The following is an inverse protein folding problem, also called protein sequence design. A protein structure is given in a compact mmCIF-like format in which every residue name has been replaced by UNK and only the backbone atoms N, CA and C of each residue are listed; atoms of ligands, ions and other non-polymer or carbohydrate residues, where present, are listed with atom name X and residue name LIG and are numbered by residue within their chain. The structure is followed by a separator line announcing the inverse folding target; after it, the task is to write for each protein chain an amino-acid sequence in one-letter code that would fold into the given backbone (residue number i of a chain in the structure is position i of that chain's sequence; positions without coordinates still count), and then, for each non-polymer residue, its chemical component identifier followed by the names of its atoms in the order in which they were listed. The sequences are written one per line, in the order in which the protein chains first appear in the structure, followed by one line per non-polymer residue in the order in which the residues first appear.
data_IF_716281339964
#
_entry.id   IF_716281339964
#
_cell.length_a   1.000
_cell.length_b   1.000
_cell.length_c   1.000
_cell.angle_alpha   90.00
_cell.angle_beta   90.00
_cell.angle_gamma   90.00
#
_symmetry.space_group_name_H-M   'P 1'
#
loop_
_entity.id
_entity.type
_entity.pdbx_description
1 polymer ?
#
# COMPACT_ATOMS: atom_id res chain seq x y z
N UNK A 1 20.23 1.00 -6.08
CA UNK A 1 20.00 1.26 -5.12
C UNK A 1 18.89 1.74 -4.75
N UNK A 2 18.34 0.83 -3.56
CA UNK A 2 16.67 0.74 -3.52
C UNK A 2 16.34 2.44 -2.96
N UNK A 3 15.81 3.23 -3.73
CA UNK A 3 15.30 4.18 -3.25
C UNK A 3 13.61 3.84 -2.12
N UNK A 4 13.86 4.25 -0.82
CA UNK A 4 12.42 4.22 -0.51
C UNK A 4 11.73 5.95 -1.04
N UNK A 5 10.35 5.02 -1.48
CA UNK A 5 9.72 6.50 -1.49
C UNK A 5 8.96 6.40 -0.62
N UNK A 6 9.40 7.44 0.17
CA UNK A 6 9.18 7.76 1.49
C UNK A 6 7.31 8.19 2.17
N UNK A 7 6.61 8.14 0.90
CA UNK A 7 5.28 8.24 1.28
C UNK A 7 4.61 7.01 0.77
N UNK A 8 4.67 6.25 0.20
CA UNK A 8 4.06 5.11 -0.65
C UNK A 8 3.64 4.32 0.33
N UNK A 9 4.34 3.92 1.32
CA UNK A 9 4.25 3.11 1.97
C UNK A 9 3.25 3.59 3.53
N UNK A 10 2.59 4.94 3.82
CA UNK A 10 2.34 5.71 4.68
C UNK A 10 1.02 5.92 3.87
N UNK A 11 0.85 6.52 2.66
CA UNK A 11 -0.05 6.55 1.87
C UNK A 11 -0.97 5.34 1.62
N UNK A 12 -0.48 4.08 0.98
CA UNK A 12 -1.17 2.82 1.04
C UNK A 12 -1.72 1.98 2.29
N UNK A 13 -1.74 2.99 3.42
CA UNK A 13 -2.13 2.29 4.62
C UNK A 13 -3.91 2.46 4.36
N UNK A 14 -4.26 3.59 4.12
CA UNK A 14 -5.80 4.00 3.97
C UNK A 14 -5.96 4.40 2.60
N UNK A 15 -6.91 4.65 2.13
CA UNK A 15 -7.29 4.84 0.79
C UNK A 15 -8.02 6.13 1.03
N UNK A 16 -8.04 6.43 2.18
CA UNK A 16 -8.27 8.06 3.00
C UNK A 16 -7.30 8.98 2.39
N UNK A 17 -6.10 8.83 3.13
CA UNK A 17 -4.88 8.90 2.73
C UNK A 17 -4.41 9.45 1.47
N UNK A 18 -5.09 8.79 0.07
CA UNK A 18 -4.46 8.75 -1.03
C UNK A 18 -5.96 9.35 -2.08
N UNK A 19 -7.42 9.83 -1.14
CA UNK A 19 -8.11 10.40 -1.99
C UNK A 19 -8.28 11.31 -2.59
N UNK A 20 -6.99 12.73 -2.14
CA UNK A 20 -7.22 14.41 -2.81
C UNK A 20 -6.54 13.35 -4.22
N UNK A 21 -5.52 12.71 -4.02
CA UNK A 21 -4.37 12.76 -4.80
C UNK A 21 -5.20 11.81 -6.34
N UNK A 22 -6.03 10.99 -5.75
CA UNK A 22 -6.77 10.26 -6.52
C UNK A 22 -7.89 11.04 -7.74
N UNK A 23 -8.45 12.59 -6.77
CA UNK A 23 -9.45 12.94 -7.04
C UNK A 23 -8.52 13.87 -8.32
N UNK A 24 -7.78 14.57 -8.07
CA UNK A 24 -6.82 15.34 -9.14
C UNK A 24 -6.10 14.50 -9.92
N UNK A 25 -5.76 13.37 -10.40
CA UNK A 25 -5.32 12.23 -11.13
C UNK A 25 -7.13 12.04 -12.07
N UNK A 26 -8.13 12.00 -11.18
CA UNK A 26 -9.55 11.68 -11.55
C UNK A 26 -9.93 13.40 -12.97
N UNK A 27 -9.81 14.08 -12.35
CA UNK A 27 -10.17 15.33 -13.31
C UNK A 27 -8.75 15.65 -14.00
N UNK A 28 -7.83 15.38 -14.20
CA UNK A 28 -7.02 15.20 -15.15
C UNK A 28 -7.05 14.08 -16.39
N UNK A 29 -7.44 13.09 -15.90
CA UNK A 29 -8.18 11.70 -17.10
C UNK A 29 -9.11 12.32 -18.07
N UNK A 30 -10.35 13.38 -16.69
CA UNK A 30 -11.37 13.38 -17.82
C UNK A 30 -10.92 14.80 -18.68
N UNK A 31 -10.52 15.29 -18.51
CA UNK A 31 -9.89 16.39 -18.96
C UNK A 31 -9.02 16.05 -20.40
N UNK A 32 -8.30 14.54 -20.03
CA UNK A 32 -7.39 14.05 -21.53
C UNK A 32 -8.59 13.62 -22.13
N UNK A 33 -9.41 12.57 -21.40
CA UNK A 33 -10.34 11.94 -22.26
C UNK A 33 -10.86 12.54 -23.11
N UNK A 34 -11.18 14.33 -22.92
CA UNK A 34 -12.39 14.76 -23.70
C UNK A 34 -14.09 14.27 -22.60
N UNK A 35 -14.05 13.89 -21.84
CA UNK A 35 -14.99 12.85 -21.07
C UNK A 35 -16.02 13.57 -19.63
N UNK A 36 -17.09 13.71 -19.74
CA UNK A 36 -17.90 15.05 -19.26
C UNK A 36 -17.75 14.20 -17.28
N UNK A 37 -18.52 14.93 -16.47
CA UNK A 37 -18.43 14.35 -15.10
C UNK A 37 -19.38 12.89 -15.23
N UNK A 38 -20.07 12.86 -15.73
CA UNK A 38 -21.37 11.59 -15.92
C UNK A 38 -20.63 10.38 -15.92
N UNK A 39 -19.82 9.89 -16.29
CA UNK A 39 -18.75 8.68 -16.76
C UNK A 39 -17.89 8.17 -15.67
N UNK A 40 -18.09 6.92 -14.95
CA UNK A 40 -17.61 6.60 -13.97
C UNK A 40 -16.02 6.20 -14.46
N UNK A 41 -15.24 6.40 -12.88
CA UNK A 41 -14.17 6.99 -13.28
C UNK A 41 -13.54 5.43 -13.21
N UNK A 42 -14.13 4.43 -12.74
CA UNK A 42 -13.92 3.18 -12.55
C UNK A 42 -13.79 2.78 -14.23
N UNK A 43 -14.26 2.72 -14.98
CA UNK A 43 -14.51 2.61 -16.18
C UNK A 43 -13.54 3.19 -16.94
N UNK A 44 -13.10 4.25 -17.12
CA UNK A 44 -12.15 5.20 -17.96
C UNK A 44 -10.89 4.75 -17.03
N UNK A 45 -10.88 4.04 -15.93
CA UNK A 45 -9.46 3.52 -15.04
C UNK A 45 -9.25 2.25 -15.85
N UNK A 46 -10.24 0.94 -15.72
CA UNK A 46 -10.26 0.15 -16.65
C UNK A 46 -9.73 0.43 -18.12
N UNK A 47 -10.06 1.31 -18.94
CA UNK A 47 -10.26 1.30 -20.54
C UNK A 47 -8.55 1.53 -20.42
N UNK A 48 -7.94 2.79 -19.99
CA UNK A 48 -6.71 3.57 -19.99
C UNK A 48 -5.54 2.57 -19.05
N UNK A 49 -6.24 1.27 -18.49
CA UNK A 49 -5.16 0.39 -17.75
C UNK A 49 -4.76 1.19 -16.46
N UNK A 50 -5.22 2.16 -16.10
CA UNK A 50 -4.92 3.21 -14.81
C UNK A 50 -4.84 2.48 -13.60
N UNK A 51 -4.50 1.83 -12.92
CA UNK A 51 -4.48 1.38 -11.28
C UNK A 51 -4.71 2.63 -10.29
N UNK A 52 -5.46 2.36 -9.38
CA UNK A 52 -6.27 3.42 -8.61
C UNK A 52 -4.61 3.43 -7.53
N UNK A 53 -4.30 5.04 -7.11
CA UNK A 53 -3.25 5.21 -6.45
C UNK A 53 -3.00 4.67 -5.42
N UNK A 54 -4.38 4.25 -4.71
CA UNK A 54 -4.34 3.56 -3.25
C UNK A 54 -3.96 1.79 -3.42
N UNK A 55 -4.47 1.29 -4.93
CA UNK A 55 -3.61 0.16 -5.60
C UNK A 55 -2.28 -0.09 -5.55
N UNK A 56 -1.49 1.12 -6.39
CA UNK A 56 -0.33 1.20 -6.34
C UNK A 56 0.72 0.87 -5.40
N UNK A 57 0.21 2.10 -4.00
CA UNK A 57 0.81 2.28 -2.70
C UNK A 57 0.94 1.39 -1.59
N UNK A 58 -0.17 0.11 -1.68
CA UNK A 58 -0.70 -0.56 -1.07
C UNK A 58 0.24 -2.04 -1.58
N UNK A 59 0.25 -2.07 -2.95
CA UNK A 59 1.37 -2.81 -3.29
C UNK A 59 2.84 -3.04 -3.18
N UNK A 60 3.37 -1.64 -3.24
CA UNK A 60 4.46 -1.04 -2.37
C UNK A 60 4.63 -1.29 -1.74
N UNK A 61 3.71 -0.86 -0.22
CA UNK A 61 3.65 -1.04 0.84
C UNK A 61 4.30 -2.94 1.33
N UNK A 62 3.27 -3.63 0.74
CA UNK A 62 3.66 -5.47 1.13
C UNK A 62 4.84 -5.66 0.58
N UNK A 63 5.13 -5.15 -0.76
CA UNK A 63 6.79 -5.49 -1.17
C UNK A 63 7.71 -4.85 -0.62
N UNK A 64 7.74 -3.73 -0.05
CA UNK A 64 8.64 -3.06 1.19
C UNK A 64 8.66 -4.24 2.26
N UNK A 65 7.81 -4.56 2.92
CA UNK A 65 7.19 -5.45 3.90
C UNK A 65 8.06 -6.78 3.55
N UNK A 66 7.81 -7.42 2.29
CA UNK A 66 8.66 -8.71 2.33
C UNK A 66 10.10 -8.51 1.75
N UNK A 67 10.59 -7.35 1.29
CA UNK A 67 11.57 -7.24 1.18
C UNK A 67 12.62 -7.19 2.08
N UNK A 68 12.20 -6.42 3.24
CA UNK A 68 12.90 -5.75 4.81
C UNK A 68 13.09 -6.63 5.47
N UNK A 69 12.02 -7.71 5.43
CA UNK A 69 11.55 -8.58 6.79
C UNK A 69 12.91 -9.72 6.98
N UNK A 70 14.07 -9.76 5.43
CA UNK A 70 14.82 -10.60 5.91
C UNK A 70 16.47 -9.69 5.83
N UNK A 71 16.05 -8.47 5.24
CA UNK A 71 17.26 -7.54 4.97
C UNK A 71 18.43 -7.29 6.40
N UNK A 72 19.50 -7.48 6.51
CA UNK A 72 20.32 -7.18 7.71
C UNK A 72 20.61 -5.58 7.86
N UNK A 73 19.39 -4.90 7.37
CA UNK A 73 19.05 -3.40 8.44
C UNK A 73 18.32 -3.31 9.40
N UNK A 74 18.55 -2.10 10.41
CA UNK A 74 17.58 -1.72 11.49
C UNK A 74 16.14 -1.70 10.80
N UNK A 75 15.75 -1.47 9.71
CA UNK A 75 14.16 -2.32 9.21
C UNK A 75 13.85 -3.53 10.02
N UNK A 76 14.93 -4.65 9.73
CA UNK A 76 14.02 -6.09 9.70
C UNK A 76 14.07 -6.17 11.34
N UNK A 77 14.89 -5.64 12.07
CA UNK A 77 14.78 -5.29 13.41
C UNK A 77 13.33 -4.97 13.83
N UNK A 78 12.93 -3.80 13.36
CA UNK A 78 12.15 -2.66 13.60
C UNK A 78 10.63 -3.73 13.17
N UNK A 79 10.60 -4.45 11.91
CA UNK A 79 9.79 -5.64 11.50
C UNK A 79 9.49 -6.75 12.53
N UNK A 80 10.64 -7.46 12.75
CA UNK A 80 10.50 -8.76 13.62
C UNK A 80 9.98 -8.36 14.95
N UNK A 81 10.68 -7.19 15.32
CA UNK A 81 10.81 -6.63 16.88
C UNK A 81 9.88 -5.37 17.11
N UNK A 82 8.77 -5.39 16.70
CA UNK A 82 7.94 -4.14 16.58
C UNK A 82 7.90 -2.89 17.76
N UNK A 83 8.45 -1.93 18.24
CA UNK A 83 8.73 -1.23 19.54
C UNK A 83 6.89 -0.98 19.81
N UNK A 84 6.53 -1.09 21.13
CA UNK A 84 5.35 -1.32 21.67
C UNK A 84 5.38 0.22 21.79
N UNK A 85 4.45 1.19 21.18
CA UNK A 85 4.06 2.61 21.29
C UNK A 85 2.75 3.07 21.16
N UNK A 86 2.05 3.78 21.72
CA UNK A 86 0.82 3.82 21.90
C UNK A 86 -0.22 4.51 20.38
N UNK A 87 1.27 5.27 19.58
CA UNK A 87 1.26 5.58 18.07
C UNK A 87 1.42 3.97 17.37
N UNK A 88 0.06 3.98 16.37
CA UNK A 88 0.61 2.98 15.12
C UNK A 88 1.77 3.68 14.54
N UNK A 89 3.04 3.23 14.11
CA UNK A 89 3.81 3.02 13.35
C UNK A 89 3.19 2.40 11.59
N UNK A 90 4.39 2.51 10.47
CA UNK A 90 3.64 1.71 9.57
C UNK A 90 4.05 0.69 9.97
N UNK A 91 5.17 0.04 10.26
CA UNK A 91 5.12 -1.56 10.64
C UNK A 91 4.28 -1.76 11.37
N UNK A 92 3.87 -1.58 12.27
CA UNK A 92 3.04 -2.17 13.22
C UNK A 92 1.11 -1.69 12.73
N UNK A 93 1.21 -0.84 12.03
CA UNK A 93 -0.42 -0.93 11.20
C UNK A 93 -0.41 -1.92 10.02
N UNK A 94 0.88 -1.99 9.11
CA UNK A 94 0.63 -2.85 8.23
C UNK A 94 0.61 -4.27 8.65
N UNK A 95 1.29 -3.89 9.86
CA UNK A 95 1.20 -5.99 10.03
C UNK A 95 -0.04 -6.24 11.08
N UNK A 96 -0.80 -5.14 11.09
CA UNK A 96 -2.15 -5.49 12.01
C UNK A 96 -3.33 -5.56 10.12
N UNK A 97 -2.97 -4.36 9.21
CA UNK A 97 -3.48 -4.65 8.19
C UNK A 97 -3.78 -5.64 7.52
N UNK A 98 -2.23 -6.37 7.16
CA UNK A 98 -2.09 -7.71 6.73
C UNK A 98 -3.02 -8.80 7.75
N UNK A 99 -2.78 -8.60 9.16
CA UNK A 99 -3.57 -9.92 9.70
C UNK A 99 -5.02 -9.65 9.55
N UNK A 100 -5.58 -8.17 9.18
CA UNK A 100 -7.06 -8.08 9.03
C UNK A 100 -7.59 -8.72 7.23
N UNK A 101 -6.66 -8.31 6.68
CA UNK A 101 -6.88 -8.67 5.01
C UNK A 101 -6.23 -9.32 4.31
N UNK A 102 -5.17 -10.27 4.91
CA UNK A 102 -4.31 -11.61 4.21
C UNK A 102 -4.58 -12.30 5.55
N UNK A 103 -5.71 -12.58 5.75
CA UNK A 103 -5.90 -14.08 6.74
C UNK A 103 -4.90 -15.23 5.56
N UNK A 104 -4.12 -15.30 6.07
CA UNK A 104 -3.44 -16.77 5.43
C UNK A 104 -4.14 -18.32 5.98
N UNK A 105 -5.02 -18.57 4.36
CA UNK A 105 -5.04 -19.68 4.85
C UNK A 105 -3.99 -20.52 4.91
N UNK A 106 -3.61 -21.13 6.27
CA UNK A 106 -2.95 -22.12 6.04
C UNK A 106 -1.60 -22.27 5.97
N UNK A 107 -0.86 -21.77 5.20
CA UNK A 107 0.76 -21.91 5.07
C UNK A 107 1.49 -21.15 6.06
N UNK A 108 2.70 -21.89 6.53
CA UNK A 108 3.33 -21.12 7.77
C UNK A 108 3.13 -21.19 8.55
N UNK A 109 2.98 -22.45 9.43
CA UNK A 109 3.54 -23.15 10.53
C UNK A 109 4.76 -23.63 10.02
N UNK A 110 6.15 -22.82 9.94
CA UNK A 110 7.04 -23.65 10.17
C UNK A 110 7.12 -24.38 11.29
N UNK A 111 7.34 -25.81 11.55
CA UNK A 111 7.44 -26.61 12.63
C UNK A 111 8.77 -25.98 13.70
N UNK A 112 8.73 -25.75 14.76
CA UNK A 112 9.91 -25.41 14.96
C UNK A 112 10.61 -27.04 15.43
N UNK A 113 11.78 -27.25 15.27
CA UNK A 113 12.29 -28.82 15.91
C UNK A 113 12.53 -28.51 17.41
#
# INVERSE_FOLDING_TARGET
MPIGCYGGETFGMSEYRTRSIQSEIGKAIRLAARVGKSTAMQLLGTELSIKSVFMKTSVARERALHKWKNSKTWISVLINSPHRSRMSTWVTGTSKWTKKYCKTDGIFQTEKS
#
